data_IF_585754879766
#
_entry.id   IF_585754879766
#
_cell.length_a   1.000
_cell.length_b   1.000
_cell.length_c   1.000
_cell.angle_alpha   90.00
_cell.angle_beta   90.00
_cell.angle_gamma   90.00
#
_symmetry.space_group_name_H-M   'P 1'
#
loop_
_entity.id
_entity.type
_entity.pdbx_description
1 polymer ?
#
# COMPACT_ATOMS: atom_id res chain seq x y z
N UNK A 1 10.90 15.66 3.71
CA UNK A 1 10.00 15.54 4.52
C UNK A 1 8.90 16.43 3.81
N UNK A 2 7.78 15.66 2.95
CA UNK A 2 6.51 16.43 2.27
C UNK A 2 5.40 16.07 3.41
N UNK A 3 5.52 16.73 4.43
CA UNK A 3 3.95 16.55 5.69
C UNK A 3 3.23 17.82 5.25
N UNK A 4 1.66 17.69 5.51
CA UNK A 4 1.30 18.85 5.37
C UNK A 4 1.59 19.69 6.23
N UNK A 5 2.71 20.85 5.64
CA UNK A 5 3.12 21.48 6.26
C UNK A 5 2.62 23.04 7.12
N UNK A 6 2.89 22.98 7.82
CA UNK A 6 2.92 24.03 9.22
C UNK A 6 1.57 24.12 9.88
N UNK A 7 0.52 22.63 9.71
CA UNK A 7 -0.31 22.10 10.59
C UNK A 7 0.12 20.84 12.03
N UNK A 8 0.77 20.12 11.83
CA UNK A 8 1.35 19.36 12.81
C UNK A 8 1.98 20.30 14.03
N UNK A 9 1.37 20.07 15.08
CA UNK A 9 1.70 20.40 16.26
C UNK A 9 2.42 19.42 17.40
N UNK A 10 3.14 19.78 18.23
CA UNK A 10 3.13 18.84 19.80
C UNK A 10 2.50 18.48 19.84
N UNK A 11 2.51 17.21 20.69
CA UNK A 11 1.08 15.70 20.92
C UNK A 11 0.38 15.48 20.03
N UNK A 12 0.45 16.13 18.50
CA UNK A 12 -0.58 15.73 17.53
C UNK A 12 0.20 14.35 17.83
N UNK A 13 -0.53 13.13 16.86
CA UNK A 13 -0.53 11.50 16.19
C UNK A 13 -0.30 11.85 14.78
N UNK A 14 0.51 11.23 14.61
CA UNK A 14 1.02 10.68 12.97
C UNK A 14 1.21 9.30 12.28
N UNK A 15 0.35 9.17 11.49
CA UNK A 15 1.30 7.91 11.04
C UNK A 15 2.27 8.38 10.02
N UNK A 16 3.21 7.34 9.89
CA UNK A 16 4.27 7.45 8.73
C UNK A 16 4.31 6.60 7.90
N UNK A 17 3.73 7.13 6.52
CA UNK A 17 4.68 6.17 5.35
C UNK A 17 5.94 6.40 4.40
N UNK A 18 6.05 5.05 4.07
CA UNK A 18 7.32 5.42 3.14
C UNK A 18 6.90 5.47 1.36
N UNK A 19 7.37 5.98 0.89
CA UNK A 19 7.27 5.62 -0.71
C UNK A 19 8.39 5.39 -1.21
N UNK A 20 8.62 4.19 -2.18
CA UNK A 20 10.02 3.64 -2.45
C UNK A 20 9.68 3.57 -3.90
N UNK A 21 10.55 3.86 -4.76
CA UNK A 21 10.62 4.19 -6.13
C UNK A 21 11.70 3.15 -6.78
N UNK A 22 11.21 1.81 -7.36
CA UNK A 22 12.46 0.68 -7.67
C UNK A 22 13.72 1.85 -8.85
N UNK A 23 14.92 1.10 -8.89
CA UNK A 23 15.77 1.63 -9.59
C UNK A 23 15.77 1.71 -10.61
N UNK A 24 14.92 0.77 -10.99
CA UNK A 24 14.90 0.38 -12.70
C UNK A 24 14.37 1.41 -13.39
N UNK A 25 13.79 2.53 -13.10
CA UNK A 25 13.58 3.64 -13.94
C UNK A 25 11.97 3.82 -14.85
N UNK A 26 11.30 2.54 -14.92
CA UNK A 26 9.96 2.27 -14.76
C UNK A 26 9.00 2.88 -13.44
N UNK A 27 8.79 4.12 -13.94
CA UNK A 27 7.88 4.79 -13.56
C UNK A 27 6.47 4.38 -12.84
N UNK A 28 5.97 3.00 -12.88
CA UNK A 28 5.02 2.39 -13.09
C UNK A 28 5.29 1.09 -11.66
N UNK A 29 6.51 1.37 -11.28
CA UNK A 29 6.37 -0.01 -10.11
C UNK A 29 6.36 0.94 -8.80
N UNK A 30 6.31 2.11 -8.06
CA UNK A 30 6.26 3.20 -6.86
C UNK A 30 5.32 2.56 -5.99
N UNK A 31 5.96 1.88 -4.73
CA UNK A 31 5.52 1.73 -3.53
C UNK A 31 5.04 2.68 -2.26
N UNK A 32 3.85 2.99 -1.83
CA UNK A 32 3.51 3.27 -0.70
C UNK A 32 2.42 2.39 0.31
N UNK A 33 3.54 2.73 1.38
CA UNK A 33 3.43 1.92 2.48
C UNK A 33 3.43 2.38 3.29
N UNK A 34 2.33 2.29 5.02
CA UNK A 34 2.45 2.65 6.26
C UNK A 34 3.74 1.87 6.60
N UNK A 35 4.14 2.18 7.75
CA UNK A 35 5.43 1.81 8.45
C UNK A 35 5.18 1.90 10.31
N UNK A 36 4.84 3.18 10.30
CA UNK A 36 4.40 3.25 12.20
C UNK A 36 2.98 4.28 11.80
N UNK A 37 1.90 3.82 12.97
CA UNK A 37 0.73 4.13 13.20
C UNK A 37 1.15 5.05 14.67
N UNK A 38 -0.06 5.95 14.66
CA UNK A 38 -0.46 6.25 16.18
C UNK A 38 1.10 6.88 16.57
N UNK A 39 2.28 7.49 15.70
CA UNK A 39 3.33 8.17 16.03
C UNK A 39 3.04 9.63 16.89
N UNK A 40 3.43 9.54 18.02
CA UNK A 40 3.32 10.71 19.30
C UNK A 40 4.36 11.98 18.40
N UNK A 41 3.79 12.95 18.36
CA UNK A 41 4.76 14.21 17.73
C UNK A 41 5.48 14.85 18.87
N UNK A 42 7.02 15.26 19.49
CA UNK A 42 7.49 15.72 20.70
C UNK A 42 7.30 17.36 20.42
N UNK A 43 7.80 17.22 18.98
CA UNK A 43 8.60 19.05 18.60
C UNK A 43 8.32 18.98 17.25
N UNK A 44 8.00 19.95 16.20
CA UNK A 44 8.01 20.52 14.57
C UNK A 44 8.64 21.61 14.71
N UNK A 45 9.42 21.79 13.91
CA UNK A 45 10.16 23.15 13.49
C UNK A 45 10.70 23.54 12.12
N UNK A 46 11.63 24.54 12.11
CA UNK A 46 12.40 24.19 11.22
C UNK A 46 13.70 25.02 10.98
N UNK A 47 14.38 24.36 10.98
CA UNK A 47 16.01 24.81 10.58
C UNK A 47 16.65 25.27 9.53
N UNK A 48 17.66 25.44 8.96
CA UNK A 48 18.27 26.13 7.99
C UNK A 48 19.30 25.11 7.58
N UNK A 49 19.58 24.19 6.60
CA UNK A 49 20.00 23.21 6.40
C UNK A 49 21.45 23.96 5.13
N UNK A 50 22.47 24.18 5.40
CA UNK A 50 23.59 24.12 4.20
C UNK A 50 24.43 22.98 3.84
N UNK A 51 23.92 22.24 2.58
CA UNK A 51 24.76 20.97 2.13
C UNK A 51 26.33 21.62 1.53
N UNK A 52 26.20 22.29 0.95
CA UNK A 52 27.59 22.88 0.64
C UNK A 52 28.02 24.11 1.58
N UNK A 53 29.34 25.18 1.25
CA UNK A 53 29.74 26.52 1.27
C UNK A 53 29.61 27.44 0.24
N UNK A 54 29.19 26.61 -0.87
CA UNK A 54 28.25 28.08 -1.83
C UNK A 54 27.17 27.42 -1.91
N UNK A 55 26.42 27.24 -1.47
CA UNK A 55 24.66 26.62 -1.51
C UNK A 55 23.83 27.18 -0.64
N UNK A 56 22.77 28.26 -1.25
CA UNK A 56 22.12 29.12 -0.39
C UNK A 56 21.14 28.60 0.97
N UNK A 57 21.34 28.45 1.90
CA UNK A 57 20.64 28.01 3.07
C UNK A 57 19.13 27.81 2.91
N UNK A 58 18.78 26.69 3.06
CA UNK A 58 17.56 26.16 2.30
C UNK A 58 16.71 25.70 4.32
N UNK A 59 15.59 26.11 4.26
CA UNK A 59 14.56 25.86 5.64
C UNK A 59 14.25 24.68 5.17
N UNK A 60 14.74 23.88 5.60
CA UNK A 60 13.93 22.55 5.95
C UNK A 60 13.06 21.93 7.33
N UNK A 61 11.99 21.56 6.98
CA UNK A 61 10.95 20.77 8.45
C UNK A 61 11.64 19.99 9.35
N UNK A 62 11.79 19.77 10.60
CA UNK A 62 12.12 18.78 11.33
C UNK A 62 10.99 18.61 12.54
N UNK A 63 10.76 17.26 12.07
CA UNK A 63 9.74 16.80 12.83
C UNK A 63 10.59 15.43 14.08
N UNK A 64 10.06 15.71 15.56
CA UNK A 64 10.80 15.07 16.36
C UNK A 64 9.61 13.82 16.90
N UNK A 65 9.70 13.08 16.85
CA UNK A 65 8.96 11.66 17.06
C UNK A 65 8.79 10.82 17.76
N UNK A 66 8.17 10.58 19.10
CA UNK A 66 8.60 9.63 20.14
C UNK A 66 8.12 7.92 19.43
N UNK A 67 9.17 7.14 19.48
CA UNK A 67 9.57 5.94 18.57
C UNK A 67 10.28 4.61 19.92
N UNK A 68 9.57 3.70 19.95
CA UNK A 68 10.52 2.48 19.99
C UNK A 68 11.36 2.18 19.55
N UNK A 69 12.66 1.15 19.77
CA UNK A 69 13.66 1.32 19.49
C UNK A 69 13.73 0.32 17.92
N UNK A 70 12.58 -0.80 18.10
CA UNK A 70 11.90 -1.65 16.45
C UNK A 70 11.67 -0.53 15.38
N UNK A 71 10.83 0.49 16.14
CA UNK A 71 10.24 1.57 15.66
C UNK A 71 11.30 2.11 14.77
N UNK A 72 12.17 2.92 15.74
CA UNK A 72 13.12 3.66 14.76
C UNK A 72 14.17 3.41 13.78
N UNK A 73 14.42 1.83 14.34
CA UNK A 73 15.07 1.15 13.23
C UNK A 73 14.47 0.74 11.75
N UNK A 74 13.17 0.84 12.21
CA UNK A 74 12.21 0.78 10.58
C UNK A 74 11.91 2.29 9.81
N UNK A 75 12.15 3.52 10.85
CA UNK A 75 12.32 4.48 9.90
C UNK A 75 13.58 5.03 9.40
N UNK A 76 14.53 4.41 9.92
CA UNK A 76 15.87 4.98 10.14
C UNK A 76 16.29 4.33 8.61
N UNK A 77 16.01 2.95 8.14
CA UNK A 77 16.09 2.19 7.05
C UNK A 77 14.94 2.80 6.14
N UNK A 78 13.78 2.97 6.39
CA UNK A 78 12.74 3.72 5.53
C UNK A 78 13.19 4.34 4.67
N UNK A 79 14.16 5.91 5.63
CA UNK A 79 14.68 6.96 5.45
C UNK A 79 15.70 6.66 4.55
N UNK A 80 16.12 6.02 4.17
CA UNK A 80 17.33 5.79 3.70
C UNK A 80 16.82 5.29 2.28
N UNK A 81 15.92 4.10 2.27
CA UNK A 81 15.27 3.35 1.22
C UNK A 81 14.14 4.26 0.54
N UNK A 82 13.59 5.59 0.77
CA UNK A 82 12.55 6.06 -0.03
C UNK A 82 12.22 7.52 0.46
N UNK A 83 11.06 7.93 -0.09
CA UNK A 83 10.78 9.30 0.51
C UNK A 83 9.87 9.08 2.17
N UNK A 84 10.06 9.41 2.77
CA UNK A 84 9.32 9.39 4.52
C UNK A 84 7.72 10.88 4.03
N UNK A 85 6.53 10.21 4.11
CA UNK A 85 5.85 10.68 4.31
C UNK A 85 4.86 10.66 5.81
N UNK A 86 4.23 12.05 6.27
CA UNK A 86 3.63 11.90 7.66
C UNK A 86 2.14 12.48 7.19
N UNK A 87 1.12 10.94 7.94
CA UNK A 87 -0.06 12.05 7.66
C UNK A 87 -0.47 12.16 8.83
N UNK A 88 -1.24 13.29 8.98
CA UNK A 88 -1.94 13.53 10.81
C UNK A 88 -3.31 12.35 11.21
N UNK A 89 -3.05 11.79 12.33
CA UNK A 89 -4.16 10.80 12.36
C UNK A 89 -5.16 11.21 13.14
N UNK A 90 -6.56 10.96 12.44
CA UNK A 90 -7.91 11.51 13.01
C UNK A 90 -8.24 10.75 14.53
N UNK A 91 -7.95 11.77 15.73
CA UNK A 91 -8.20 11.35 17.16
C UNK A 91 -9.15 10.60 17.84
N UNK A 92 -10.71 10.20 16.68
CA UNK A 92 -11.59 9.21 16.82
C UNK A 92 -11.27 7.29 16.53
N UNK A 93 -9.99 7.54 15.48
CA UNK A 93 -9.58 6.32 14.77
C UNK A 93 -8.55 5.56 16.26
N UNK A 94 -9.27 4.85 16.56
CA UNK A 94 -8.00 3.74 17.51
C UNK A 94 -7.59 2.42 16.84
N UNK A 95 -8.20 2.49 15.66
CA UNK A 95 -7.78 0.79 14.97
C UNK A 95 -5.98 1.19 14.21
N UNK A 96 -5.58 0.04 14.54
CA UNK A 96 -4.37 -0.51 13.69
C UNK A 96 -4.51 -1.61 13.03
N UNK A 97 -4.63 -0.50 11.25
CA UNK A 97 -4.73 -0.82 9.97
C UNK A 97 -3.55 -1.85 8.96
N UNK A 98 -3.87 -3.05 9.32
CA UNK A 98 -2.74 -3.81 8.55
C UNK A 98 -2.87 -3.44 6.74
N UNK A 99 -2.09 -2.33 6.03
CA UNK A 99 -2.49 -2.18 5.12
C UNK A 99 -1.28 -3.23 4.02
N UNK A 100 -2.03 -3.29 2.67
CA UNK A 100 -1.02 -4.14 2.11
C UNK A 100 -0.02 -3.09 1.11
N UNK A 101 -0.33 -1.77 1.18
CA UNK A 101 0.37 -0.81 1.05
C UNK A 101 -0.24 -0.55 -0.05
N UNK A 102 0.20 0.36 -1.31
CA UNK A 102 -0.64 1.44 -2.21
C UNK A 102 0.51 0.98 -3.43
N UNK A 103 0.10 0.61 -4.88
CA UNK A 103 1.38 0.94 -5.87
C UNK A 103 0.12 1.61 -7.00
N UNK A 104 0.72 2.28 -7.96
CA UNK A 104 0.39 2.99 -8.95
C UNK A 104 -0.88 2.52 -9.65
N UNK A 105 -0.75 0.95 -10.06
CA UNK A 105 -1.58 -0.22 -10.30
C UNK A 105 -2.76 -0.12 -9.54
N UNK A 106 -3.02 -0.29 -8.21
CA UNK A 106 -3.87 -0.44 -7.12
C UNK A 106 -4.79 1.12 -7.12
N UNK A 107 -3.90 2.29 -7.77
CA UNK A 107 -4.39 3.71 -7.01
C UNK A 107 -4.98 3.88 -8.61
N UNK A 108 -4.64 3.74 -9.64
CA UNK A 108 -5.15 3.72 -10.66
C UNK A 108 -7.14 3.28 -10.78
N UNK A 109 -6.37 1.68 -10.15
CA UNK A 109 -7.84 0.36 -10.19
C UNK A 109 -9.05 0.96 -9.51
N UNK A 110 -8.87 1.97 -8.52
CA UNK A 110 -10.00 2.73 -7.84
C UNK A 110 -10.99 3.47 -8.30
N UNK A 111 -10.24 3.83 -9.29
CA UNK A 111 -10.93 4.40 -10.44
C UNK A 111 -11.46 4.17 -11.79
N UNK A 112 -11.53 2.63 -11.64
CA UNK A 112 -12.80 2.02 -12.71
C UNK A 112 -13.21 1.69 -11.83
N UNK A 113 -14.67 1.63 -12.42
CA UNK A 113 -16.25 1.44 -12.41
C UNK A 113 -15.75 -0.01 -11.98
N UNK A 114 -16.17 -1.04 -10.82
CA UNK A 114 -16.22 -2.24 -10.82
C UNK A 114 -17.21 -2.80 -11.59
N UNK A 115 -16.76 -3.27 -12.32
CA UNK A 115 -17.17 -4.76 -13.68
C UNK A 115 -17.76 -5.62 -12.78
N UNK A 116 -19.08 -5.58 -12.24
CA UNK A 116 -19.37 -6.88 -11.55
C UNK A 116 -19.58 -7.84 -12.76
N UNK A 117 -18.04 -8.65 -12.14
CA UNK A 117 -18.16 -9.61 -12.89
C UNK A 117 -19.41 -10.79 -12.87
N UNK A 118 -20.51 -10.45 -13.97
CA UNK A 118 -21.47 -11.19 -13.73
C UNK A 118 -20.70 -12.66 -13.95
N UNK A 119 -21.36 -13.68 -13.00
CA UNK A 119 -21.50 -15.06 -12.85
C UNK A 119 -21.25 -15.54 -14.33
N UNK A 120 -20.29 -16.03 -14.92
CA UNK A 120 -20.89 -16.81 -15.96
C UNK A 120 -21.28 -17.81 -15.57
N UNK A 121 -22.16 -18.29 -16.23
CA UNK A 121 -23.40 -19.66 -15.74
C UNK A 121 -22.79 -20.83 -15.74
N UNK A 122 -22.12 -21.64 -14.82
CA UNK A 122 -21.12 -22.44 -15.00
C UNK A 122 -22.10 -23.37 -16.25
N UNK A 123 -21.55 -23.63 -16.93
CA UNK A 123 -22.11 -24.52 -17.70
C UNK A 123 -22.14 -25.56 -17.57
N UNK A 124 -23.23 -26.15 -16.55
CA UNK A 124 -22.74 -28.03 -16.70
C UNK A 124 -22.74 -28.85 -17.88
N UNK A 125 -21.51 -28.97 -17.83
CA UNK A 125 -21.44 -30.61 -19.07
C UNK A 125 -21.66 -31.55 -18.43
N UNK A 126 -22.44 -31.71 -19.19
CA UNK A 126 -23.10 -32.75 -18.56
C UNK A 126 -21.64 -33.93 -19.22
N UNK A 127 -21.33 -34.52 -18.46
CA UNK A 127 -20.34 -35.47 -18.84
C UNK A 127 -20.89 -36.90 -18.53
N UNK A 128 -21.78 -37.45 -18.70
CA UNK A 128 -21.86 -38.57 -18.97
C UNK A 128 -21.81 -39.24 -20.64
N UNK A 129 -21.04 -40.32 -20.26
CA UNK A 129 -20.46 -40.54 -21.45
C UNK A 129 -21.42 -41.96 -21.75
N UNK A 130 -22.10 -41.68 -23.15
CA UNK A 130 -23.03 -42.46 -23.56
C UNK A 130 -22.26 -43.05 -24.33
N UNK A 131 -22.46 -44.57 -23.99
CA UNK A 131 -21.57 -45.82 -24.81
C UNK A 131 -22.68 -46.73 -25.66
N UNK A 132 -22.67 -46.84 -26.48
CA UNK A 132 -23.76 -47.81 -27.42
C UNK A 132 -23.31 -49.26 -27.68
N UNK A 133 -24.00 -50.06 -26.73
CA UNK A 133 -22.85 -51.35 -27.25
C UNK A 133 -24.31 -52.39 -27.66
N UNK A 134 -23.15 -52.62 -29.25
CA UNK A 134 -24.04 -53.11 -30.03
C UNK A 134 -23.83 -54.92 -30.12
N UNK A 135 -24.29 -55.90 -29.73
CA UNK A 135 -24.36 -57.26 -29.66
C UNK A 135 -24.93 -58.19 -30.15
N UNK A 136 -24.77 -58.20 -31.59
CA UNK A 136 -25.78 -58.92 -32.57
C UNK A 136 -27.16 -58.17 -32.16
N UNK A 137 -27.95 -58.45 -32.49
CA UNK A 137 -29.35 -57.72 -33.04
C UNK A 137 -29.84 -56.81 -31.69
N UNK A 138 -29.00 -56.90 -30.77
CA UNK A 138 -29.75 -56.59 -29.68
C UNK A 138 -28.96 -54.98 -29.29
N UNK A 139 -29.90 -53.96 -29.36
CA UNK A 139 -28.78 -52.58 -29.02
C UNK A 139 -29.85 -52.45 -27.62
N UNK A 140 -28.65 -51.82 -26.49
CA UNK A 140 -28.11 -51.95 -25.04
C UNK A 140 -27.09 -50.25 -24.53
N UNK A 141 -28.51 -49.57 -24.74
CA UNK A 141 -27.85 -47.77 -23.84
C UNK A 141 -27.71 -48.22 -22.87
N UNK A 142 -26.24 -47.93 -22.01
CA UNK A 142 -25.51 -47.89 -20.48
C UNK A 142 -25.25 -46.50 -20.32
N UNK A 143 -25.51 -45.90 -19.47
CA UNK A 143 -25.03 -44.66 -19.07
C UNK A 143 -24.13 -45.03 -17.57
N UNK A 144 -23.05 -44.29 -17.62
CA UNK A 144 -21.92 -44.45 -16.94
C UNK A 144 -21.63 -43.14 -16.24
#
# INVERSE_FOLDING_TARGET
VIGVAGFIKPADRVDVMVTIEPESGKQGNAVAKMILENVKVLAAGSQMERKGKDEEPKQVQVITVEVDVDEAEKLALASNQGRLRLALRNPLSNGHVLTKGASVGTLLSSFRPKIEAQAIPKVQVDTAVRVEVIKGDVRKEVQF
#
